data_IF_195080974055
#
_entry.id   IF_195080974055
#
_cell.length_a   1.000
_cell.length_b   1.000
_cell.length_c   1.000
_cell.angle_alpha   90.00
_cell.angle_beta   90.00
_cell.angle_gamma   90.00
#
_symmetry.space_group_name_H-M   'P 1'
#
loop_
_entity.id
_entity.type
_entity.pdbx_description
1 polymer ?
#
# COMPACT_ATOMS: atom_id res chain seq x y z
N UNK A 1 -25.33 -7.96 -14.11
CA UNK A 1 -25.43 -7.01 -13.17
C UNK A 1 -23.60 -6.97 -12.98
N UNK A 2 -23.32 -6.18 -12.78
CA UNK A 2 -22.10 -5.74 -12.15
C UNK A 2 -22.00 -4.62 -11.48
N UNK A 3 -22.62 -4.57 -10.17
CA UNK A 3 -22.39 -3.92 -9.24
C UNK A 3 -21.94 -4.44 -7.95
N UNK A 4 -20.91 -3.57 -7.94
CA UNK A 4 -20.36 -4.45 -6.63
C UNK A 4 -18.82 -4.00 -6.25
N UNK A 5 -18.04 -2.63 -6.66
CA UNK A 5 -17.11 -1.95 -6.59
C UNK A 5 -17.72 -0.29 -6.47
N UNK A 6 -17.71 -0.19 -5.01
CA UNK A 6 -17.58 1.31 -4.93
C UNK A 6 -15.96 1.95 -4.83
N UNK A 7 -15.25 1.91 -5.63
CA UNK A 7 -13.76 2.81 -5.89
C UNK A 7 -13.84 4.01 -4.86
N UNK A 8 -13.07 3.65 -3.82
CA UNK A 8 -12.32 4.86 -3.05
C UNK A 8 -11.46 4.91 -3.88
N UNK A 9 -10.46 5.77 -4.83
CA UNK A 9 -9.46 5.66 -5.64
C UNK A 9 -8.85 7.09 -5.03
N UNK A 10 -8.32 6.89 -3.76
CA UNK A 10 -6.92 7.56 -2.96
C UNK A 10 -6.15 6.81 -2.95
N UNK A 11 -5.31 6.52 -3.59
CA UNK A 11 -4.22 5.88 -3.32
C UNK A 11 -3.04 7.08 -3.07
N UNK A 12 -2.15 7.04 -1.79
CA UNK A 12 -1.40 7.59 -1.39
C UNK A 12 0.05 7.32 -1.92
N UNK A 13 0.53 8.94 -2.90
CA UNK A 13 1.44 8.49 -3.84
C UNK A 13 2.72 9.30 -2.54
N UNK A 14 3.96 8.57 -2.06
CA UNK A 14 4.87 9.09 -1.38
C UNK A 14 6.32 8.69 -1.91
N UNK A 15 7.42 9.95 -1.23
CA UNK A 15 8.41 9.74 -1.75
C UNK A 15 9.78 8.95 -0.96
N UNK A 16 9.12 8.46 0.04
CA UNK A 16 9.21 7.22 1.36
C UNK A 16 8.72 6.96 2.33
N UNK A 17 8.80 6.21 3.24
CA UNK A 17 7.63 5.48 4.37
C UNK A 17 7.49 6.41 5.12
N UNK A 18 6.17 6.87 5.23
CA UNK A 18 5.91 7.36 6.71
C UNK A 18 6.37 7.04 7.47
N UNK A 19 5.97 7.79 8.51
CA UNK A 19 6.71 7.39 10.38
C UNK A 19 5.77 6.32 10.75
N UNK A 20 6.21 5.55 11.90
CA UNK A 20 5.67 4.20 12.04
C UNK A 20 4.45 4.79 12.89
N UNK A 21 4.91 5.97 13.66
CA UNK A 21 3.65 7.04 14.72
C UNK A 21 2.79 7.33 14.09
N UNK A 22 2.61 7.09 12.79
CA UNK A 22 1.05 8.26 11.81
C UNK A 22 0.35 6.79 11.52
N UNK A 23 1.01 5.33 11.37
CA UNK A 23 -0.01 4.81 10.96
C UNK A 23 -0.46 3.30 12.19
N UNK A 24 -1.53 3.16 11.59
CA UNK A 24 -2.29 1.79 12.82
C UNK A 24 -2.02 0.43 12.04
N UNK A 25 -1.50 0.53 10.70
CA UNK A 25 -1.61 -1.03 10.54
C UNK A 25 -2.78 -1.15 9.41
N UNK A 26 -2.12 -1.90 8.41
CA UNK A 26 -3.48 -2.18 7.54
C UNK A 26 -3.41 -1.20 5.84
N UNK A 27 -2.38 -0.11 6.05
CA UNK A 27 -2.25 1.61 4.93
C UNK A 27 -1.40 0.38 4.22
N UNK A 28 -1.63 1.03 2.83
CA UNK A 28 -1.01 0.72 1.58
C UNK A 28 -1.24 1.93 0.63
N UNK A 29 0.72 1.98 0.19
CA UNK A 29 0.89 3.55 -0.27
C UNK A 29 1.73 3.28 -1.86
N UNK A 30 2.02 3.98 -2.44
CA UNK A 30 3.27 4.14 -3.64
C UNK A 30 4.44 4.85 -3.05
N UNK A 31 5.66 4.77 -3.10
CA UNK A 31 6.40 4.93 -3.12
C UNK A 31 7.00 4.87 -4.59
N UNK A 32 7.20 6.55 -5.19
CA UNK A 32 7.53 7.37 -6.32
C UNK A 32 8.66 7.02 -6.33
N UNK A 33 9.81 6.97 -5.54
CA UNK A 33 11.54 7.04 -5.40
C UNK A 33 11.36 5.92 -5.58
N UNK A 34 11.15 4.56 -5.16
CA UNK A 34 11.46 2.94 -5.94
C UNK A 34 10.25 2.57 -6.80
N UNK A 35 9.37 3.37 -7.01
CA UNK A 35 8.63 2.81 -8.00
C UNK A 35 8.17 1.36 -7.24
N UNK A 36 7.89 1.54 -6.20
CA UNK A 36 7.01 0.15 -5.24
C UNK A 36 6.25 0.48 -4.51
N UNK A 37 4.78 -0.64 -4.44
CA UNK A 37 4.00 -0.65 -3.66
C UNK A 37 4.60 -1.15 -2.22
N UNK A 38 4.11 -0.14 -1.26
CA UNK A 38 4.33 -0.38 0.21
C UNK A 38 3.24 -0.45 0.99
N UNK A 39 3.54 -1.23 1.96
CA UNK A 39 2.33 -1.76 3.38
C UNK A 39 3.04 -1.81 4.61
N UNK A 40 2.16 -1.11 5.94
CA UNK A 40 2.83 -1.37 7.20
C UNK A 40 1.49 -2.28 7.83
N UNK A 41 2.12 -3.67 8.55
CA UNK A 41 0.97 -4.40 9.17
C UNK A 41 0.92 -3.87 10.51
N UNK A 42 1.44 -2.72 11.09
CA UNK A 42 0.97 -2.72 11.98
C UNK A 42 2.61 -2.57 13.28
N UNK A 43 3.20 -3.85 12.64
CA UNK A 43 4.54 -3.39 12.88
C UNK A 43 5.95 -3.54 12.31
N UNK A 44 5.89 -3.88 10.79
CA UNK A 44 7.25 -3.52 10.05
C UNK A 44 6.62 -2.90 8.77
N UNK A 45 7.18 -2.41 8.03
CA UNK A 45 7.27 -2.20 6.86
C UNK A 45 7.46 -3.46 5.77
N UNK A 46 6.75 -3.30 4.13
CA UNK A 46 6.75 -4.34 3.40
C UNK A 46 6.67 -4.08 2.26
N UNK A 47 7.41 -4.10 0.83
CA UNK A 47 6.78 -4.61 -0.22
C UNK A 47 6.01 -5.07 -0.72
N UNK A 48 4.69 -4.77 -1.49
CA UNK A 48 4.09 -5.64 -2.14
C UNK A 48 4.15 -5.87 -3.34
N UNK A 49 4.08 -7.24 -3.83
CA UNK A 49 3.97 -7.78 -5.27
C UNK A 49 3.18 -9.17 -5.03
N UNK A 50 3.06 -9.41 -6.77
CA UNK A 50 2.82 -10.49 -6.97
C UNK A 50 3.96 -12.06 -7.09
N UNK A 51 3.71 -12.84 -6.34
CA UNK A 51 3.85 -14.29 -6.60
C UNK A 51 3.34 -14.60 -7.10
N UNK A 52 3.61 -15.42 -8.66
CA UNK A 52 2.63 -15.88 -9.81
C UNK A 52 2.96 -17.45 -8.83
N UNK A 53 1.69 -18.27 -8.73
CA UNK A 53 1.63 -19.35 -8.17
C UNK A 53 1.83 -20.31 -9.82
N UNK A 54 2.65 -21.28 -9.90
CA UNK A 54 2.59 -21.92 -11.15
C UNK A 54 1.75 -23.09 -11.29
#
# INVERSE_FOLDING_TARGET
>A
MRSAFKEYRAVRVLSADPDASELDGGEIWFRSDTSEWRGYDGTSFGTIGFTADA
#
